data_IF_269922775950
#
_entry.id   IF_269922775950
#
_cell.length_a   1.000
_cell.length_b   1.000
_cell.length_c   1.000
_cell.angle_alpha   90.00
_cell.angle_beta   90.00
_cell.angle_gamma   90.00
#
_symmetry.space_group_name_H-M   'P 1'
#
loop_
_entity.id
_entity.type
_entity.pdbx_description
1 polymer ?
#
# COMPACT_ATOMS: atom_id res chain seq x y z
N UNK A 1 -43.81 35.37 80.66
CA UNK A 1 -42.88 34.73 80.05
C UNK A 1 -43.00 35.31 78.66
N UNK A 2 -42.51 36.01 78.26
CA UNK A 2 -42.82 35.98 76.26
C UNK A 2 -41.89 34.76 75.52
N UNK A 3 -42.36 34.20 74.44
CA UNK A 3 -42.06 33.54 73.70
C UNK A 3 -41.57 33.76 72.73
N UNK A 4 -39.69 33.34 72.57
CA UNK A 4 -39.32 33.90 71.25
C UNK A 4 -40.19 33.26 70.46
N UNK A 5 -39.62 33.76 68.93
CA UNK A 5 -40.24 33.01 68.07
C UNK A 5 -38.77 33.40 67.07
N UNK A 6 -38.26 32.27 66.38
CA UNK A 6 -37.23 31.82 65.42
C UNK A 6 -37.37 32.28 64.45
N UNK A 7 -36.79 32.81 63.64
CA UNK A 7 -36.89 33.67 62.37
C UNK A 7 -36.24 32.90 61.39
N UNK A 8 -36.93 31.91 60.85
CA UNK A 8 -36.07 30.70 59.85
C UNK A 8 -35.29 31.66 58.76
N UNK A 9 -33.80 31.73 58.90
CA UNK A 9 -33.36 32.50 57.31
C UNK A 9 -33.56 31.11 56.27
N UNK A 10 -34.09 31.85 55.06
CA UNK A 10 -34.05 31.11 53.83
C UNK A 10 -33.04 31.66 53.11
N UNK A 11 -32.49 30.72 52.92
CA UNK A 11 -30.81 30.44 52.10
C UNK A 11 -30.94 30.21 50.60
N UNK A 12 -30.29 31.51 50.10
CA UNK A 12 -30.76 31.52 48.37
C UNK A 12 -30.20 30.47 47.20
N UNK A 13 -31.06 29.37 47.05
CA UNK A 13 -30.51 28.42 45.89
C UNK A 13 -29.76 29.01 44.57
N UNK A 14 -28.27 28.85 44.82
CA UNK A 14 -27.58 29.31 43.85
C UNK A 14 -28.13 28.29 42.68
N UNK A 15 -27.98 28.65 41.57
CA UNK A 15 -28.95 28.15 40.26
C UNK A 15 -27.23 28.20 39.54
N UNK A 16 -26.54 27.23 39.50
CA UNK A 16 -25.30 26.95 38.03
C UNK A 16 -25.67 26.68 36.61
N UNK A 17 -26.11 27.58 36.43
CA UNK A 17 -25.83 27.11 34.89
C UNK A 17 -24.39 26.34 34.12
N UNK A 18 -25.03 25.25 33.69
CA UNK A 18 -24.05 24.27 33.13
C UNK A 18 -23.96 24.91 31.95
N UNK A 19 -22.71 25.68 31.16
CA UNK A 19 -22.71 26.12 30.04
C UNK A 19 -21.94 24.53 29.37
N UNK A 20 -22.90 23.87 28.61
CA UNK A 20 -22.84 22.75 27.27
C UNK A 20 -21.52 23.56 26.69
N UNK A 21 -20.52 23.54 26.54
CA UNK A 21 -19.22 23.81 25.64
C UNK A 21 -19.75 22.84 24.36
N UNK A 22 -20.47 23.01 23.28
CA UNK A 22 -20.29 22.37 22.10
C UNK A 22 -19.20 22.52 21.74
N UNK A 23 -18.48 21.17 21.38
CA UNK A 23 -16.86 20.77 21.23
C UNK A 23 -17.36 20.90 19.35
N UNK A 24 -17.39 22.38 18.98
CA UNK A 24 -17.45 22.36 17.44
C UNK A 24 -16.39 20.94 16.80
N UNK A 25 -16.33 20.38 15.84
CA UNK A 25 -15.77 19.44 15.57
C UNK A 25 -15.32 20.36 14.83
N UNK A 26 -13.65 20.82 14.61
CA UNK A 26 -13.00 21.41 13.43
C UNK A 26 -13.39 20.41 11.92
N UNK A 27 -13.66 21.17 11.00
CA UNK A 27 -13.39 20.62 9.74
C UNK A 27 -11.90 19.81 9.55
N UNK A 28 -11.97 19.24 8.88
CA UNK A 28 -10.28 17.95 8.95
C UNK A 28 -9.47 18.94 7.98
N UNK A 29 -8.78 19.60 8.59
CA UNK A 29 -7.48 20.48 7.82
C UNK A 29 -7.37 19.63 6.41
N UNK A 30 -7.58 18.88 6.20
CA UNK A 30 -7.12 17.84 4.66
C UNK A 30 -8.51 17.16 4.18
N UNK A 31 -8.37 16.74 3.12
CA UNK A 31 -9.28 15.52 2.73
C UNK A 31 -9.50 14.22 3.40
N UNK A 32 -10.50 13.69 3.14
CA UNK A 32 -10.43 12.33 4.05
C UNK A 32 -10.35 11.39 2.60
N UNK A 33 -9.62 10.27 3.62
CA UNK A 33 -9.56 9.54 1.74
C UNK A 33 -10.13 8.00 2.91
N UNK A 34 -10.39 8.24 4.26
CA UNK A 34 -10.99 7.08 4.70
C UNK A 34 -12.15 6.66 4.05
N UNK A 35 -12.20 5.04 4.41
CA UNK A 35 -13.16 4.24 3.29
C UNK A 35 -12.52 3.44 2.88
N UNK A 36 -13.32 2.53 1.94
CA UNK A 36 -13.16 1.20 0.98
C UNK A 36 -13.17 1.95 -0.29
N UNK A 37 -12.53 1.62 -0.90
CA UNK A 37 -12.38 1.93 -2.28
C UNK A 37 -11.91 0.89 -3.33
N UNK A 38 -12.48 1.28 -4.75
CA UNK A 38 -12.28 0.20 -5.88
C UNK A 38 -11.74 0.88 -6.94
N UNK A 39 -11.28 0.40 -8.30
CA UNK A 39 -10.86 0.98 -8.87
C UNK A 39 -12.10 1.51 -9.62
N UNK A 40 -12.08 2.59 -10.36
CA UNK A 40 -12.50 3.98 -10.96
C UNK A 40 -13.17 3.56 -11.95
N UNK A 41 -14.15 3.23 -12.50
CA UNK A 41 -14.70 2.92 -13.80
C UNK A 41 -14.94 4.01 -14.67
N UNK A 42 -15.47 5.13 -14.42
CA UNK A 42 -15.95 6.34 -15.46
C UNK A 42 -15.46 6.90 -16.10
N UNK A 43 -14.23 6.79 -16.39
CA UNK A 43 -12.95 7.11 -17.25
C UNK A 43 -11.81 5.66 -17.66
N UNK A 44 -11.45 5.45 -19.16
CA UNK A 44 -10.43 4.80 -19.20
C UNK A 44 -9.28 4.73 -18.20
N UNK A 45 -9.26 4.43 -17.67
CA UNK A 45 -7.23 4.02 -16.38
C UNK A 45 -6.79 4.78 -17.58
N UNK A 46 -6.30 6.04 -17.47
CA UNK A 46 -4.97 5.88 -18.30
C UNK A 46 -4.01 4.78 -18.72
N UNK A 47 -3.83 3.77 -19.36
CA UNK A 47 -2.89 2.45 -19.47
C UNK A 47 -1.45 3.03 -18.51
N UNK A 48 -1.17 2.74 -17.24
CA UNK A 48 -0.26 3.15 -16.49
C UNK A 48 0.88 1.97 -17.12
N UNK A 49 1.89 3.18 -17.94
CA UNK A 49 2.78 2.24 -18.53
C UNK A 49 3.58 0.56 -17.65
N UNK A 50 3.15 -0.49 -17.79
CA UNK A 50 3.80 -1.27 -17.11
C UNK A 50 3.89 -2.05 -16.30
N UNK A 51 2.97 -1.69 -15.13
CA UNK A 51 2.76 -2.43 -14.18
C UNK A 51 1.75 -2.99 -13.83
N UNK A 52 1.65 -4.33 -13.50
CA UNK A 52 0.61 -5.60 -13.89
C UNK A 52 0.63 -5.73 -15.40
N UNK A 53 1.18 -5.94 -15.84
CA UNK A 53 1.28 -6.59 -17.17
C UNK A 53 2.50 -7.06 -17.85
N UNK A 54 3.50 -8.41 -18.68
CA UNK A 54 5.04 -8.09 -19.02
C UNK A 54 5.95 -6.57 -18.76
N UNK A 55 6.72 -6.84 -18.74
CA UNK A 55 7.45 -5.26 -18.76
C UNK A 55 8.40 -4.95 -20.52
N UNK A 56 7.47 -5.10 -21.36
CA UNK A 56 7.57 -4.74 -22.72
C UNK A 56 7.77 -3.40 -23.12
N UNK A 57 7.85 -2.26 -22.21
CA UNK A 57 7.65 -1.07 -22.90
C UNK A 57 8.47 -0.15 -21.63
N UNK A 58 8.76 -0.84 -20.35
CA UNK A 58 9.73 -0.41 -19.48
C UNK A 58 11.27 0.26 -20.16
N UNK A 59 11.40 1.33 -19.67
CA UNK A 59 12.67 2.08 -19.96
C UNK A 59 13.80 1.24 -19.28
N UNK A 60 13.99 -0.07 -19.50
CA UNK A 60 15.11 -0.47 -18.81
C UNK A 60 16.73 -0.54 -19.23
N UNK A 61 17.65 -0.53 -18.38
CA UNK A 61 19.07 -0.38 -18.05
C UNK A 61 19.32 -1.65 -18.90
N UNK A 62 20.74 -1.86 -18.89
CA UNK A 62 21.03 -3.06 -19.35
C UNK A 62 20.92 -4.24 -18.20
N UNK A 63 21.00 -3.84 -16.69
CA UNK A 63 21.24 -4.25 -15.96
C UNK A 63 19.51 -5.39 -15.51
N UNK A 64 18.67 -3.95 -15.66
CA UNK A 64 17.25 -4.32 -15.59
C UNK A 64 16.69 -4.95 -16.47
N UNK A 65 17.36 -5.19 -17.98
CA UNK A 65 17.24 -6.34 -18.50
C UNK A 65 17.41 -7.57 -18.38
N UNK A 66 18.59 -7.79 -18.09
CA UNK A 66 19.59 -8.73 -17.24
C UNK A 66 17.86 -9.33 -16.34
N UNK A 67 18.50 -8.27 -15.27
CA UNK A 67 17.00 -9.32 -14.20
C UNK A 67 16.34 -9.67 -14.35
N UNK A 68 15.33 -8.99 -15.35
CA UNK A 68 13.91 -9.53 -16.08
C UNK A 68 13.98 -10.97 -17.00
N UNK A 69 15.15 -11.19 -17.48
CA UNK A 69 15.11 -12.17 -18.18
C UNK A 69 15.87 -13.50 -16.97
N UNK A 70 16.68 -13.30 -15.90
CA UNK A 70 16.77 -14.24 -14.95
C UNK A 70 15.17 -14.34 -14.25
N UNK A 71 14.70 -13.33 -13.84
CA UNK A 71 13.54 -13.68 -13.24
C UNK A 71 12.43 -14.76 -14.04
N UNK A 72 12.31 -14.55 -15.66
CA UNK A 72 11.80 -15.35 -16.94
C UNK A 72 11.92 -16.37 -16.71
N UNK A 73 13.34 -16.81 -15.92
CA UNK A 73 13.99 -17.91 -16.39
C UNK A 73 13.38 -19.11 -15.43
N UNK A 74 13.19 -18.49 -14.10
CA UNK A 74 12.89 -18.97 -13.02
C UNK A 74 11.56 -19.13 -12.74
N UNK A 75 10.30 -18.19 -13.47
CA UNK A 75 8.80 -18.43 -13.21
C UNK A 75 9.00 -20.05 -14.42
N UNK A 76 9.86 -19.58 -15.18
CA UNK A 76 9.54 -20.43 -16.41
C UNK A 76 8.39 -20.61 -17.35
N UNK A 77 8.63 -21.35 -18.34
CA UNK A 77 7.23 -21.00 -19.56
C UNK A 77 5.62 -20.71 -19.34
N UNK A 78 5.67 -21.66 -17.98
CA UNK A 78 4.61 -21.22 -17.67
C UNK A 78 3.77 -19.81 -16.74
N UNK A 79 4.90 -18.96 -17.07
CA UNK A 79 4.56 -17.54 -16.44
C UNK A 79 4.05 -17.41 -14.97
N UNK A 80 4.55 -18.60 -14.15
CA UNK A 80 4.21 -18.18 -12.26
C UNK A 80 3.68 -17.00 -12.09
N UNK A 81 2.73 -17.06 -11.88
CA UNK A 81 2.40 -15.56 -10.86
C UNK A 81 2.91 -15.58 -9.21
N UNK A 82 3.32 -14.59 -8.93
CA UNK A 82 3.57 -14.27 -7.33
C UNK A 82 2.85 -13.95 -6.28
N UNK A 83 1.48 -13.54 -7.53
CA UNK A 83 0.67 -13.11 -6.86
C UNK A 83 -0.45 -14.33 -6.57
N UNK A 84 -0.42 -15.04 -7.25
CA UNK A 84 -1.32 -16.56 -7.23
C UNK A 84 -0.73 -17.32 -6.28
N UNK A 85 0.42 -16.85 -6.25
CA UNK A 85 0.92 -18.03 -4.44
C UNK A 85 0.86 -16.67 -3.24
N UNK A 86 0.34 -15.51 -3.13
CA UNK A 86 0.34 -14.54 -2.08
C UNK A 86 1.74 -14.03 -1.96
N UNK A 87 2.44 -13.93 -2.50
CA UNK A 87 4.10 -13.26 -2.47
C UNK A 87 3.57 -12.06 -2.90
N UNK A 88 3.93 -10.70 -1.56
CA UNK A 88 3.52 -9.58 -1.24
C UNK A 88 4.10 -8.90 -2.81
N UNK A 89 3.06 -8.09 -3.07
CA UNK A 89 3.23 -7.10 -4.43
C UNK A 89 4.38 -6.03 -4.29
N UNK A 90 4.51 -5.80 -3.02
CA UNK A 90 5.39 -4.35 -2.54
C UNK A 90 4.52 -2.88 -2.97
N UNK A 91 5.59 -2.27 -2.73
CA UNK A 91 4.77 -0.31 -3.93
C UNK A 91 5.98 -0.68 -4.80
N UNK A 92 5.68 -0.25 -6.05
CA UNK A 92 4.33 0.35 -5.91
C UNK A 92 3.31 -0.82 -6.86
N UNK A 93 3.58 -1.75 -7.06
CA UNK A 93 3.23 -2.98 -6.97
C UNK A 93 1.60 -3.19 -6.52
N UNK A 94 1.31 -3.22 -5.51
CA UNK A 94 -0.29 -2.93 -4.56
C UNK A 94 -0.91 -2.09 -5.01
N UNK A 95 -0.47 -0.78 -5.40
CA UNK A 95 -1.19 0.22 -5.95
C UNK A 95 -1.85 0.10 -7.07
N UNK A 96 -0.67 -0.92 -8.09
CA UNK A 96 -0.97 -0.82 -9.30
C UNK A 96 -1.65 -2.16 -9.79
N UNK A 97 -2.15 -2.76 -8.99
CA UNK A 97 -2.78 -4.15 -9.64
C UNK A 97 -3.83 -3.80 -10.59
N UNK A 98 -3.54 -5.02 -11.39
CA UNK A 98 -4.93 -4.91 -12.43
C UNK A 98 -6.19 -5.89 -11.30
N UNK A 99 -7.28 -5.32 -11.26
CA UNK A 99 -8.27 -6.14 -10.74
C UNK A 99 -9.00 -5.24 -9.82
N UNK A 100 -10.26 -5.73 -9.64
CA UNK A 100 -11.38 -5.45 -8.75
C UNK A 100 -11.06 -5.26 -7.05
N UNK A 101 -10.06 -5.67 -6.73
CA UNK A 101 -9.83 -6.20 -5.41
C UNK A 101 -10.28 -4.64 -4.57
N UNK A 102 -10.94 -4.38 -3.23
CA UNK A 102 -11.07 -2.94 -3.02
C UNK A 102 -9.12 -2.89 -1.99
N UNK A 103 -9.32 -1.80 -1.60
CA UNK A 103 -8.93 -1.04 -0.50
C UNK A 103 -9.09 -0.13 0.24
N UNK A 104 -8.98 -0.91 1.35
CA UNK A 104 -9.31 0.38 2.71
C UNK A 104 -8.41 1.39 3.15
N UNK A 105 -8.62 2.50 2.91
CA UNK A 105 -7.87 4.15 3.85
C UNK A 105 -8.22 4.14 4.85
N UNK A 106 -7.39 4.19 6.05
CA UNK A 106 -7.66 4.47 7.30
C UNK A 106 -6.45 5.76 7.62
N UNK A 107 -7.30 6.92 7.46
CA UNK A 107 -6.60 8.41 7.69
C UNK A 107 -6.55 8.52 9.14
N UNK A 108 -5.34 8.91 9.54
CA UNK A 108 -5.34 9.41 10.96
C UNK A 108 -4.17 10.73 11.00
N UNK A 109 -3.78 11.89 11.51
CA UNK A 109 -3.52 12.66 11.97
C UNK A 109 -1.87 12.76 11.51
N UNK A 110 -1.17 11.78 11.96
CA UNK A 110 -0.07 11.39 11.66
C UNK A 110 0.45 10.08 10.48
N UNK A 111 -0.41 9.22 10.59
CA UNK A 111 -0.49 8.24 9.40
C UNK A 111 -1.56 7.68 8.53
N UNK A 112 -1.78 7.30 7.71
CA UNK A 112 -2.52 6.71 6.50
C UNK A 112 -1.87 5.28 6.53
N UNK A 113 -2.80 4.38 6.98
CA UNK A 113 -2.97 2.85 6.55
C UNK A 113 -3.59 2.19 5.56
N UNK A 114 -2.87 2.01 4.57
CA UNK A 114 -3.58 1.02 3.25
C UNK A 114 -3.74 0.12 3.66
N UNK A 115 -4.89 -1.06 3.79
CA UNK A 115 -5.17 -2.03 3.43
C UNK A 115 -5.51 -2.76 2.39
N UNK A 116 -5.11 -3.74 1.99
CA UNK A 116 -5.30 -4.08 0.57
C UNK A 116 -5.91 -5.90 0.68
N UNK A 117 -7.09 -6.20 0.31
CA UNK A 117 -7.79 -7.62 0.30
C UNK A 117 -6.57 -8.68 -0.25
N UNK A 118 -6.16 -8.22 -1.23
CA UNK A 118 -5.36 -9.35 -2.08
C UNK A 118 -4.41 -9.03 -1.43
N UNK A 119 -3.47 -10.53 -0.84
CA UNK A 119 -2.56 -10.64 0.01
C UNK A 119 -2.41 -10.25 1.43
N UNK A 120 -3.37 -9.57 1.62
CA UNK A 120 -3.57 -9.15 3.13
C UNK A 120 -2.68 -7.82 3.18
N UNK A 121 -1.90 -6.99 2.49
CA UNK A 121 -1.17 -6.49 2.67
C UNK A 121 -1.71 -5.23 3.21
N UNK A 122 -0.21 -4.54 4.11
CA UNK A 122 -0.37 -3.29 5.05
C UNK A 122 0.64 -2.45 4.73
N UNK A 123 0.17 -1.17 3.85
CA UNK A 123 1.01 -0.15 4.23
C UNK A 123 1.28 0.85 4.71
N UNK A 124 2.45 1.18 5.36
CA UNK A 124 1.74 2.34 6.68
C UNK A 124 2.39 3.82 5.95
N UNK A 125 2.06 4.56 5.75
CA UNK A 125 2.44 5.97 5.40
C UNK A 125 2.64 7.22 6.71
N UNK A 126 3.83 7.31 7.11
CA UNK A 126 4.17 8.10 8.36
C UNK A 126 4.23 9.66 7.88
N UNK A 127 3.21 10.43 8.93
CA UNK A 127 2.83 11.79 8.43
C UNK A 127 3.64 12.55 9.39
N UNK A 128 4.39 13.50 9.19
CA UNK A 128 4.58 14.40 10.17
C UNK A 128 5.89 14.27 11.09
N UNK A 129 5.81 14.32 12.41
CA UNK A 129 6.59 13.74 13.21
C UNK A 129 6.86 12.45 13.86
N UNK A 130 6.26 11.59 13.33
CA UNK A 130 5.86 10.17 13.44
C UNK A 130 7.05 9.36 12.72
N UNK A 131 7.83 10.13 11.60
CA UNK A 131 8.67 9.69 10.94
C UNK A 131 9.76 8.77 11.61
N UNK A 132 9.70 8.16 10.95
CA UNK A 132 11.44 7.19 11.76
C UNK A 132 12.99 8.01 11.21
N UNK A 133 14.14 7.86 12.05
CA UNK A 133 15.08 8.11 11.56
C UNK A 133 15.67 7.30 10.39
N UNK A 134 16.48 7.84 9.71
CA UNK A 134 16.93 6.65 8.59
C UNK A 134 17.87 5.68 9.38
N UNK A 135 18.60 6.00 10.69
CA UNK A 135 18.85 4.50 10.88
C UNK A 135 18.21 3.36 11.72
N UNK A 136 16.84 3.67 11.62
CA UNK A 136 15.97 3.06 12.34
C UNK A 136 15.29 2.33 11.68
N UNK A 137 15.23 2.74 9.89
CA UNK A 137 14.48 1.97 9.31
C UNK A 137 15.00 0.59 8.67
N UNK A 138 13.85 -0.67 8.67
CA UNK A 138 14.31 -1.71 7.72
C UNK A 138 13.90 -1.60 6.30
N UNK A 139 14.66 -2.32 5.09
CA UNK A 139 14.22 -2.38 4.33
C UNK A 139 13.18 -3.18 4.02
N UNK A 140 11.58 -3.03 3.67
CA UNK A 140 10.95 -4.20 3.06
C UNK A 140 10.20 -4.08 1.48
N UNK A 141 9.68 -5.21 1.22
CA UNK A 141 9.02 -4.90 -0.08
C UNK A 141 8.12 -3.80 -0.16
N UNK A 142 7.58 -3.34 0.63
CA UNK A 142 6.71 -2.08 0.76
C UNK A 142 7.09 -0.67 1.20
N UNK A 143 8.66 -0.84 1.24
CA UNK A 143 9.59 0.37 2.08
C UNK A 143 9.39 0.96 2.67
N UNK A 144 10.00 1.78 3.41
CA UNK A 144 9.58 3.18 3.99
C UNK A 144 8.99 3.97 3.53
N UNK A 145 7.93 4.70 3.86
CA UNK A 145 7.14 5.92 3.14
C UNK A 145 6.60 7.02 4.17
N UNK A 146 7.63 7.74 3.76
CA UNK A 146 6.91 9.67 4.51
C UNK A 146 6.31 10.41 3.52
N UNK A 147 4.82 10.59 4.57
CA UNK A 147 3.69 11.27 4.18
C UNK A 147 4.12 12.76 4.71
N UNK A 148 3.55 13.89 3.91
CA UNK A 148 3.32 15.26 3.96
C UNK A 148 2.37 15.65 3.34
N UNK A 149 1.26 16.97 3.67
CA UNK A 149 -0.03 17.63 2.89
C UNK A 149 1.16 18.55 2.68
N UNK A 150 0.47 18.98 1.11
CA UNK A 150 0.65 19.96 0.33
C UNK A 150 -0.81 20.42 0.09
N UNK A 151 -1.21 21.64 0.55
CA UNK A 151 -2.49 21.70 0.10
C UNK A 151 -3.29 20.74 0.81
N UNK A 152 -4.49 19.99 -0.48
CA UNK A 152 -5.51 19.08 -0.41
C UNK A 152 -4.51 17.97 -0.97
N UNK A 153 -3.17 17.73 -1.47
CA UNK A 153 -2.44 16.54 -1.78
C UNK A 153 -1.73 15.78 -0.52
N UNK A 154 -2.05 14.63 -0.34
CA UNK A 154 -0.98 13.87 -0.04
C UNK A 154 0.67 13.91 -0.49
N UNK A 155 1.57 14.26 -0.14
CA UNK A 155 2.59 13.86 -1.11
C UNK A 155 3.47 12.84 -0.10
N UNK A 156 4.29 11.64 -1.04
CA UNK A 156 4.52 10.89 -0.29
C UNK A 156 5.99 10.36 -1.25
N UNK A 157 6.89 10.11 0.23
CA UNK A 157 8.47 9.15 -0.44
C UNK A 157 8.75 8.22 -0.13
N UNK A 158 9.00 7.20 -0.60
CA UNK A 158 9.24 5.96 -0.42
C UNK A 158 10.66 5.59 -0.92
N UNK A 159 11.58 4.87 0.16
CA UNK A 159 12.40 4.59 -0.20
C UNK A 159 12.46 3.18 0.72
N UNK A 160 14.31 2.70 0.79
CA UNK A 160 14.51 1.63 1.57
C UNK A 160 13.43 0.27 0.89
N UNK A 161 13.49 0.20 0.20
CA UNK A 161 13.38 -0.73 -0.46
C UNK A 161 13.88 -2.13 -0.79
N UNK A 162 13.23 -3.19 -0.83
CA UNK A 162 14.23 -4.38 -0.91
C UNK A 162 14.37 -4.66 -2.31
N UNK A 163 15.50 -5.21 -2.81
CA UNK A 163 15.93 -5.75 -4.14
C UNK A 163 14.84 -6.52 -4.67
N UNK A 164 14.02 -6.67 -5.50
CA UNK A 164 12.63 -7.83 -5.85
C UNK A 164 12.62 -7.50 -7.41
N UNK A 165 11.14 -8.07 -7.61
CA UNK A 165 10.18 -7.82 -9.16
C UNK A 165 9.61 -8.52 -8.59
N UNK A 166 8.03 -7.57 -9.22
CA UNK A 166 7.21 -7.78 -9.05
C UNK A 166 6.47 -8.11 -10.36
N UNK A 167 6.12 -9.34 -10.91
CA UNK A 167 6.07 -9.87 -12.16
C UNK A 167 6.69 -9.11 -13.42
N UNK A 168 7.85 -9.22 -13.29
CA UNK A 168 8.32 -8.51 -14.08
C UNK A 168 9.16 -7.45 -14.61
N UNK A 169 9.00 -6.30 -13.00
CA UNK A 169 9.21 -5.82 -13.10
C UNK A 169 10.18 -5.02 -11.72
N UNK A 170 11.23 -5.06 -12.01
CA UNK A 170 12.57 -5.11 -11.28
C UNK A 170 12.32 -3.65 -10.13
N UNK A 171 12.80 -4.24 -9.25
CA UNK A 171 12.98 -2.81 -8.06
C UNK A 171 14.59 -2.95 -7.57
N UNK A 172 15.35 -1.66 -7.43
CA UNK A 172 16.39 -1.91 -6.76
C UNK A 172 16.55 -1.45 -5.18
N UNK A 173 17.53 -1.36 -4.49
CA UNK A 173 17.43 -1.21 -3.15
C UNK A 173 17.57 0.56 -3.21
N UNK A 174 17.78 1.07 -4.27
CA UNK A 174 18.21 2.56 -4.89
C UNK A 174 17.01 3.01 -5.28
N UNK A 175 16.24 2.39 -5.03
CA UNK A 175 14.55 2.76 -5.70
C UNK A 175 14.23 4.04 -4.90
N UNK A 176 13.57 4.97 -5.37
CA UNK A 176 13.00 5.98 -4.66
C UNK A 176 11.64 6.15 -5.43
N UNK A 177 10.19 6.54 -4.80
CA UNK A 177 9.11 6.68 -5.30
C UNK A 177 8.52 7.53 -4.89
N UNK A 178 8.14 8.62 -5.08
CA UNK A 178 7.39 10.07 -5.13
C UNK A 178 6.36 10.02 -5.50
N UNK A 179 5.17 9.98 -4.50
CA UNK A 179 4.06 9.71 -4.60
C UNK A 179 2.90 10.57 -4.30
N UNK A 180 1.59 10.93 -5.38
CA UNK A 180 0.43 12.17 -4.71
C UNK A 180 -0.61 11.68 -4.55
N UNK A 181 -1.38 11.44 -3.37
CA UNK A 181 -2.68 10.93 -3.13
C UNK A 181 -3.44 12.38 -3.54
N UNK A 182 -5.09 11.94 -3.89
CA UNK A 182 -5.96 13.44 -3.86
C UNK A 182 -6.93 13.00 -4.40
N UNK A 183 -8.02 13.78 -3.82
CA UNK A 183 -9.42 13.57 -4.05
C UNK A 183 -9.52 14.98 -5.28
N UNK A 184 -11.23 14.67 -6.24
CA UNK A 184 -11.39 15.18 -6.80
C UNK A 184 -13.10 14.73 -7.06
N UNK A 185 -14.02 15.30 -8.09
CA UNK A 185 -15.28 15.40 -8.45
C UNK A 185 -14.72 14.47 -9.43
N UNK A 186 -15.79 13.78 -10.75
CA UNK A 186 -15.89 13.47 -11.53
C UNK A 186 -17.17 14.37 -12.41
N UNK A 187 -16.97 14.85 -13.42
CA UNK A 187 -18.51 15.61 -14.16
C UNK A 187 -19.67 14.87 -13.51
N UNK A 188 -19.89 13.60 -12.88
CA UNK A 188 -20.86 13.38 -12.50
C UNK A 188 -21.48 13.42 -10.79
N UNK A 189 -20.49 13.84 -10.42
CA UNK A 189 -19.95 14.24 -9.22
C UNK A 189 -19.32 12.95 -7.97
N UNK A 190 -18.94 11.79 -9.31
CA UNK A 190 -18.43 10.79 -8.09
C UNK A 190 -16.75 11.29 -7.71
N UNK A 191 -16.70 11.10 -6.20
CA UNK A 191 -15.61 11.24 -5.48
C UNK A 191 -14.39 10.46 -6.09
N UNK A 192 -13.30 10.85 -6.96
CA UNK A 192 -12.69 10.30 -7.30
C UNK A 192 -11.34 10.29 -6.75
N UNK A 193 -10.63 9.17 -5.98
CA UNK A 193 -9.01 9.43 -5.16
C UNK A 193 -8.02 8.90 -6.30
N UNK A 194 -7.46 10.19 -6.93
CA UNK A 194 -6.18 9.71 -8.06
C UNK A 194 -4.88 9.62 -6.83
N UNK A 195 -4.03 8.31 -7.28
CA UNK A 195 -2.93 8.29 -7.25
C UNK A 195 -1.78 8.10 -8.33
N UNK A 196 -0.93 9.05 -8.01
CA UNK A 196 0.07 9.03 -8.80
C UNK A 196 1.62 8.87 -8.05
N UNK A 197 2.61 8.09 -8.88
CA UNK A 197 3.86 7.78 -8.36
C UNK A 197 4.49 7.69 -9.81
N UNK A 198 5.84 8.33 -9.15
CA UNK A 198 7.01 8.38 -10.14
C UNK A 198 8.14 7.62 -9.16
N UNK A 199 8.91 6.62 -10.28
CA UNK A 199 9.47 5.45 -10.07
C UNK A 199 11.07 6.10 -10.32
N UNK A 200 11.93 6.79 -9.34
CA UNK A 200 13.32 6.61 -9.80
C UNK A 200 14.03 5.70 -9.52
N UNK A 201 14.64 4.61 -10.25
CA UNK A 201 15.48 3.53 -10.03
C UNK A 201 16.59 3.43 -11.10
N UNK A 202 17.65 4.03 -10.88
CA UNK A 202 19.01 4.11 -11.68
C UNK A 202 19.49 2.90 -11.55
N UNK A 203 19.53 1.74 -11.11
CA UNK A 203 19.81 0.49 -11.58
C UNK A 203 19.19 -0.14 -12.37
N UNK A 204 17.91 0.20 -12.64
CA UNK A 204 17.09 -0.18 -13.35
C UNK A 204 16.23 0.17 -14.24
N UNK A 205 16.50 1.38 -14.33
CA UNK A 205 15.60 2.29 -16.05
C UNK A 205 16.59 3.73 -15.89
N UNK A 206 16.38 3.72 -17.37
CA UNK A 206 17.37 4.65 -17.90
C UNK A 206 16.37 6.04 -17.84
N UNK A 207 15.02 5.96 -17.32
CA UNK A 207 14.47 7.60 -17.10
C UNK A 207 12.94 6.94 -15.77
N UNK A 208 13.02 7.85 -15.17
CA UNK A 208 11.82 8.13 -14.05
C UNK A 208 10.51 6.84 -15.20
N UNK A 209 9.36 5.84 -14.08
CA UNK A 209 8.64 5.51 -14.96
C UNK A 209 7.28 6.10 -13.72
N UNK A 210 6.31 6.57 -14.33
CA UNK A 210 5.22 7.45 -14.04
C UNK A 210 4.16 6.16 -14.17
N UNK A 211 3.37 6.10 -13.07
CA UNK A 211 2.07 5.28 -12.68
C UNK A 211 1.06 6.27 -12.43
N UNK A 212 -0.40 6.28 -12.77
CA UNK A 212 -1.65 7.15 -12.28
C UNK A 212 -2.66 5.45 -12.41
N UNK A 213 -3.16 5.38 -10.92
CA UNK A 213 -4.19 5.01 -10.81
C UNK A 213 -5.76 5.93 -10.21
N UNK A 214 -6.92 5.62 -10.40
CA UNK A 214 -7.77 6.20 -9.65
C UNK A 214 -9.07 5.02 -9.27
N UNK A 215 -9.50 5.84 -8.54
CA UNK A 215 -10.35 4.85 -7.23
C UNK A 215 -11.67 5.50 -6.91
N UNK A 216 -12.42 4.40 -6.58
CA UNK A 216 -14.25 5.26 -6.37
C UNK A 216 -14.52 4.52 -5.37
N UNK A 217 -15.44 5.39 -4.39
CA UNK A 217 -15.73 4.85 -3.23
C UNK A 217 -16.82 2.99 -3.67
N UNK A 218 -16.19 2.39 -2.77
CA UNK A 218 -16.62 0.89 -2.67
C UNK A 218 -17.96 0.57 -1.63
N UNK A 219 -19.28 0.36 -1.73
CA UNK A 219 -20.03 0.24 -0.38
C UNK A 219 -20.03 -1.13 -0.23
N UNK A 220 -18.96 -1.55 -0.05
CA UNK A 220 -18.54 -3.60 0.39
C UNK A 220 -17.61 -3.47 1.79
N UNK A 221 -17.00 -4.79 1.55
CA UNK A 221 -16.18 -5.22 2.73
C UNK A 221 -14.43 -5.37 2.19
N UNK A 222 -14.14 -5.39 3.18
CA UNK A 222 -12.82 -5.74 2.83
C UNK A 222 -12.43 -7.60 3.19
N UNK A 223 -12.46 -8.20 2.39
CA UNK A 223 -12.99 -10.15 2.99
C UNK A 223 -11.17 -10.70 3.09
N UNK A 224 -11.70 -11.88 4.02
CA UNK A 224 -9.94 -12.32 4.46
C UNK A 224 -8.90 -13.01 3.14
N UNK A 225 -8.26 -12.49 2.73
CA UNK A 225 -7.50 -13.35 1.54
C UNK A 225 -7.08 -14.57 2.21
N UNK A 226 -6.80 -16.06 1.91
CA UNK A 226 -6.21 -17.02 1.92
C UNK A 226 -4.92 -17.12 1.66
N UNK A 227 -3.96 -16.84 2.19
CA UNK A 227 -2.54 -16.50 1.99
C UNK A 227 -1.45 -18.10 2.55
N UNK A 228 -0.79 -18.57 1.55
CA UNK A 228 0.40 -19.05 2.04
C UNK A 228 1.82 -18.88 1.29
N UNK A 229 2.53 -17.80 1.08
CA UNK A 229 3.57 -17.16 0.01
C UNK A 229 5.05 -18.14 0.57
N UNK A 230 5.00 -18.43 1.90
CA UNK A 230 6.25 -19.21 1.89
C UNK A 230 6.46 -20.53 1.14
N UNK A 231 5.69 -20.71 0.41
CA UNK A 231 5.31 -22.21 -0.66
C UNK A 231 5.80 -22.01 -2.22
N UNK A 232 5.53 -20.51 -2.39
CA UNK A 232 6.36 -20.05 -3.34
C UNK A 232 7.61 -19.26 -3.24
N UNK A 233 8.59 -18.66 -2.05
CA UNK A 233 10.08 -18.62 -1.85
C UNK A 233 10.29 -19.87 -1.94
N UNK A 234 10.14 -21.14 -1.71
CA UNK A 234 11.05 -22.26 -1.22
C UNK A 234 10.39 -22.88 -2.39
N UNK A 235 10.00 -22.59 -3.45
CA UNK A 235 9.75 -23.25 -5.39
C UNK A 235 10.50 -22.47 -5.76
N UNK A 236 10.58 -21.13 -5.47
CA UNK A 236 11.64 -20.30 -6.32
C UNK A 236 13.24 -20.72 -5.74
N UNK A 237 13.55 -20.85 -4.70
CA UNK A 237 14.79 -21.43 -4.16
C UNK A 237 15.07 -22.94 -4.61
N UNK A 238 14.12 -23.64 -4.78
CA UNK A 238 14.75 -25.20 -5.81
C UNK A 238 14.80 -25.16 -7.24
N UNK A 239 14.36 -24.03 -7.56
CA UNK A 239 14.47 -23.70 -9.16
C UNK A 239 15.71 -22.60 -9.30
N UNK A 240 16.04 -21.51 -8.34
CA UNK A 240 17.56 -21.04 -8.17
C UNK A 240 18.48 -22.26 -8.36
N UNK A 241 18.43 -23.19 -7.31
CA UNK A 241 19.65 -23.97 -7.07
C UNK A 241 19.49 -24.97 -8.50
N UNK A 242 18.37 -25.51 -8.98
CA UNK A 242 18.26 -26.41 -10.37
C UNK A 242 19.26 -25.40 -11.41
N UNK A 243 18.78 -23.59 -11.52
CA UNK A 243 19.33 -22.53 -12.00
C UNK A 243 21.31 -22.45 -12.27
N UNK A 244 21.85 -22.41 -10.66
CA UNK A 244 23.19 -22.63 -10.33
C UNK A 244 23.55 -24.03 -10.70
N UNK A 245 23.49 -25.16 -10.88
CA UNK A 245 23.95 -26.41 -11.25
C UNK A 245 23.63 -26.64 -12.65
N UNK A 246 23.40 -25.88 -12.94
CA UNK A 246 23.08 -26.07 -14.66
C UNK A 246 22.18 -27.44 -15.20
N UNK A 247 21.10 -27.79 -14.19
CA UNK A 247 19.90 -28.31 -14.47
C UNK A 247 18.63 -27.51 -15.36
N UNK A 248 17.92 -28.75 -15.45
CA UNK A 248 16.43 -28.06 -16.09
C UNK A 248 16.13 -27.89 -14.81
N UNK A 249 15.12 -26.09 -15.13
CA UNK A 249 14.18 -25.89 -14.54
C UNK A 249 13.08 -25.79 -14.64
N UNK A 250 12.68 -27.30 -13.71
CA UNK A 250 11.14 -27.87 -14.15
C UNK A 250 10.53 -28.22 -12.29
N UNK A 251 11.19 -27.95 -11.45
CA UNK A 251 10.85 -27.63 -9.54
C UNK A 251 9.10 -27.38 -9.97
N UNK A 252 8.13 -27.95 -9.30
CA UNK A 252 6.83 -27.25 -9.21
C UNK A 252 6.15 -27.27 -7.62
N UNK A 253 5.13 -26.68 -7.29
CA UNK A 253 4.85 -27.13 -6.21
C UNK A 253 4.49 -27.92 -5.51
N UNK A 254 4.25 -29.15 -6.34
CA UNK A 254 4.39 -30.49 -5.67
C UNK A 254 5.34 -31.04 -5.09
N UNK A 255 6.95 -30.83 -5.35
CA UNK A 255 8.10 -31.01 -5.17
C UNK A 255 8.27 -30.07 -3.69
N UNK A 256 7.90 -28.82 -3.45
CA UNK A 256 7.98 -28.55 -2.33
C UNK A 256 7.23 -28.98 -1.21
N UNK A 257 5.48 -29.25 -1.49
CA UNK A 257 4.78 -30.24 -0.56
C UNK A 257 6.14 -30.99 -0.05
N UNK A 258 6.86 -32.09 -1.11
CA UNK A 258 7.27 -33.85 -0.57
C UNK A 258 8.22 -33.44 0.04
N UNK A 259 9.00 -32.28 -0.13
CA UNK A 259 10.12 -31.92 0.59
C UNK A 259 9.85 -31.66 2.06
N UNK A 260 8.74 -30.98 2.29
CA UNK A 260 7.93 -30.33 4.07
C UNK A 260 7.75 -31.88 4.20
N UNK A 261 7.07 -33.03 3.24
CA UNK A 261 6.91 -34.15 4.33
C UNK A 261 7.94 -35.18 4.59
N UNK A 262 8.97 -34.96 3.90
CA UNK A 262 10.07 -35.93 4.27
C UNK A 262 10.91 -35.11 5.37
N UNK A 263 10.81 -33.69 5.81
CA UNK A 263 11.51 -33.11 6.93
C UNK A 263 10.83 -33.28 8.56
N UNK A 264 9.36 -33.57 8.50
CA UNK A 264 8.52 -34.01 9.56
C UNK A 264 8.73 -35.23 9.87
#
# INVERSE_FOLDING_TARGET
MPRIRRIRKLAPAAAALLASAAVSAAEPEHPDFTGIWTTYTGAAQGRASGFGGPATNLPLTEEGRRRVEEYRKLVGPERLNSGAHCADYGVPGMMSLPGSYPIEFIQKPDQLTIIFEVNNEVRRIYIGDRQLPPEQRLPSRAGYSEGRWEGDVLVVRTTDLLDGQDQGTPFSEEAVIDERFFVSEDSNGTKVLTYQATINDPVYYTEPVQIVRRYEPYDGFILPYGCQDELWYELLDMRRAQLEAGEPIDARMSDVYKAREEKE
#
